data_IF_270039674178
#
_entry.id   IF_270039674178
#
_cell.length_a   1.000
_cell.length_b   1.000
_cell.length_c   1.000
_cell.angle_alpha   90.00
_cell.angle_beta   90.00
_cell.angle_gamma   90.00
#
_symmetry.space_group_name_H-M   'P 1'
#
loop_
_entity.id
_entity.type
_entity.pdbx_description
1 polymer ?
#
# COMPACT_ATOMS: atom_id res chain seq x y z
N UNK A 1 -9.21 -27.50 7.07
CA UNK A 1 -9.53 -26.47 7.88
C UNK A 1 -8.43 -25.43 6.35
N UNK A 2 -9.26 -24.89 5.08
CA UNK A 2 -8.73 -24.56 4.09
C UNK A 2 -9.26 -23.05 5.12
N UNK A 3 -8.38 -21.91 5.40
CA UNK A 3 -8.54 -20.83 6.15
C UNK A 3 -8.45 -19.72 4.27
N UNK A 4 -9.83 -19.88 3.61
CA UNK A 4 -10.31 -19.40 2.44
C UNK A 4 -10.43 -17.89 3.30
N UNK A 5 -9.02 -17.49 2.82
CA UNK A 5 -9.10 -15.76 3.13
C UNK A 5 -9.45 -15.15 2.13
N UNK A 6 -10.73 -14.71 2.34
CA UNK A 6 -11.52 -14.29 1.25
C UNK A 6 -10.74 -13.05 0.84
N UNK A 7 -10.29 -12.97 -0.27
CA UNK A 7 -9.90 -11.86 -1.01
C UNK A 7 -11.53 -10.87 -1.50
N UNK A 8 -10.91 -9.21 -1.26
CA UNK A 8 -9.74 -8.47 -0.65
C UNK A 8 -9.62 -9.47 0.69
N UNK A 9 -7.84 -9.65 0.79
CA UNK A 9 -7.66 -9.71 2.26
C UNK A 9 -7.80 -7.92 2.76
N UNK A 10 -8.87 -7.11 3.67
CA UNK A 10 -8.47 -5.92 3.95
C UNK A 10 -7.78 -6.09 5.45
N UNK A 11 -6.58 -5.07 5.28
CA UNK A 11 -5.69 -4.52 6.12
C UNK A 11 -5.94 -3.54 7.16
N UNK A 12 -5.58 -4.23 8.42
CA UNK A 12 -6.12 -3.20 9.21
C UNK A 12 -4.61 -1.82 8.93
N UNK A 13 -4.50 -0.88 10.05
CA UNK A 13 -3.35 0.37 9.70
C UNK A 13 -2.22 -0.66 10.27
N UNK A 14 -2.03 -1.17 11.34
CA UNK A 14 -1.13 -2.11 11.88
C UNK A 14 -0.53 -2.79 10.98
N UNK A 15 -0.94 -3.30 10.11
CA UNK A 15 -0.90 -4.50 9.19
C UNK A 15 -0.35 -3.85 8.22
N UNK A 16 -0.85 -2.35 7.73
CA UNK A 16 0.07 -1.59 6.52
C UNK A 16 1.43 -1.13 7.13
N UNK A 17 1.45 -0.83 8.45
CA UNK A 17 2.80 -0.53 8.62
C UNK A 17 3.85 -1.60 8.74
N UNK A 18 3.21 -2.55 9.13
CA UNK A 18 4.24 -4.18 8.94
C UNK A 18 4.19 -4.11 7.91
N UNK A 19 3.66 -4.24 7.24
CA UNK A 19 4.40 -4.65 5.20
C UNK A 19 4.90 -3.62 4.80
N UNK A 20 4.69 -2.59 5.34
CA UNK A 20 5.83 -1.25 4.67
C UNK A 20 6.92 -1.46 5.21
N UNK A 21 7.36 -1.55 6.94
CA UNK A 21 8.24 -2.22 7.54
C UNK A 21 9.44 -3.66 6.59
N UNK A 22 8.21 -4.30 6.40
CA UNK A 22 8.95 -5.79 6.01
C UNK A 22 9.60 -5.05 4.57
N UNK A 23 8.96 -4.89 3.75
CA UNK A 23 9.30 -4.08 2.27
C UNK A 23 10.50 -3.18 2.39
N UNK A 24 10.70 -2.58 3.49
CA UNK A 24 11.95 -1.44 3.74
C UNK A 24 13.33 -2.16 3.69
N UNK A 25 12.90 -3.62 4.76
CA UNK A 25 13.86 -4.69 4.48
C UNK A 25 14.33 -5.05 3.89
N UNK A 26 13.42 -5.91 2.65
CA UNK A 26 13.99 -5.83 1.55
C UNK A 26 14.32 -5.47 0.28
N UNK A 27 14.73 -4.08 0.34
CA UNK A 27 15.16 -2.96 -0.56
C UNK A 27 16.39 -3.44 -0.55
N UNK A 28 16.93 -3.97 -1.44
CA UNK A 28 18.25 -3.84 -1.97
C UNK A 28 19.32 -3.00 -1.35
N UNK A 29 20.55 -3.37 -0.52
CA UNK A 29 21.40 -2.23 0.08
C UNK A 29 21.99 -1.17 -1.10
N UNK A 30 22.40 -1.60 -2.23
CA UNK A 30 22.44 -1.04 -3.15
C UNK A 30 21.69 0.36 -4.05
N UNK A 31 20.41 -0.10 -3.53
CA UNK A 31 19.34 1.06 -3.90
C UNK A 31 19.54 1.79 -2.75
N UNK A 32 19.36 1.25 -1.13
CA UNK A 32 19.48 1.97 -0.40
C UNK A 32 20.75 3.28 0.08
N UNK A 33 21.71 2.56 -0.29
CA UNK A 33 22.69 3.37 -0.57
C UNK A 33 22.70 4.86 -1.79
N UNK A 34 22.10 4.32 -2.88
CA UNK A 34 21.79 5.12 -3.75
C UNK A 34 20.71 6.39 -3.77
N UNK A 35 19.60 5.83 -2.71
CA UNK A 35 19.15 6.68 -2.45
C UNK A 35 19.53 7.61 -1.53
N UNK A 36 20.64 8.15 -0.97
CA UNK A 36 21.32 8.76 -0.09
C UNK A 36 22.49 9.35 -0.74
N UNK A 37 22.66 9.43 -2.20
CA UNK A 37 23.83 10.46 -2.52
C UNK A 37 23.50 11.65 -3.11
N UNK A 38 24.39 12.25 -3.16
CA UNK A 38 23.96 13.68 -3.55
C UNK A 38 23.63 14.06 -4.98
N UNK A 39 23.59 13.15 -5.87
CA UNK A 39 23.13 13.14 -7.64
C UNK A 39 21.35 12.95 -6.88
N UNK A 40 20.58 14.23 -7.37
CA UNK A 40 19.59 14.18 -6.91
C UNK A 40 18.36 12.93 -8.19
N UNK A 41 19.43 13.07 -9.33
CA UNK A 41 18.93 12.41 -10.69
C UNK A 41 19.25 10.57 -9.88
N UNK A 42 19.62 10.44 -9.78
CA UNK A 42 20.21 9.10 -9.18
C UNK A 42 19.87 8.67 -7.65
N UNK A 43 19.43 9.62 -7.00
CA UNK A 43 18.63 9.48 -6.14
C UNK A 43 17.03 8.92 -5.90
N UNK A 44 16.38 9.65 -6.92
CA UNK A 44 15.37 9.73 -7.18
C UNK A 44 15.27 8.68 -7.96
N UNK A 45 15.97 8.36 -8.87
CA UNK A 45 15.64 7.10 -9.39
C UNK A 45 15.51 5.60 -8.53
N UNK A 46 16.75 5.72 -7.38
CA UNK A 46 16.66 4.94 -6.61
C UNK A 46 15.23 4.52 -5.39
N UNK A 47 15.04 6.06 -5.89
CA UNK A 47 13.51 6.36 -4.49
C UNK A 47 12.55 5.21 -5.29
N UNK A 48 12.30 5.84 -6.55
CA UNK A 48 11.10 5.10 -7.48
C UNK A 48 11.29 3.77 -7.14
N UNK A 49 12.60 3.02 -7.44
CA UNK A 49 12.76 1.65 -7.16
C UNK A 49 12.20 1.24 -5.65
N UNK A 50 12.79 2.18 -4.75
CA UNK A 50 12.05 1.46 -3.70
C UNK A 50 10.76 1.27 -3.40
N UNK A 51 9.85 2.58 -3.66
CA UNK A 51 8.43 2.37 -4.02
C UNK A 51 8.35 1.03 -4.83
N UNK A 52 8.87 0.96 -5.73
CA UNK A 52 8.26 -0.41 -6.27
C UNK A 52 8.01 -2.25 -5.25
N UNK A 53 9.45 -2.16 -4.96
CA UNK A 53 9.53 -2.82 -3.71
C UNK A 53 8.52 -3.25 -3.24
N UNK A 54 7.99 -1.88 -1.97
CA UNK A 54 6.87 -1.93 -1.45
C UNK A 54 5.60 -2.26 -2.08
N UNK A 55 5.64 -1.37 -3.26
CA UNK A 55 4.05 -1.51 -3.91
C UNK A 55 3.76 -3.24 -4.61
N UNK A 56 5.08 -3.62 -5.20
CA UNK A 56 4.55 -5.48 -4.97
C UNK A 56 4.36 -6.16 -3.82
N UNK A 57 4.27 -6.05 -2.89
CA UNK A 57 3.77 -6.85 -1.67
C UNK A 57 2.48 -6.38 -1.80
N UNK A 58 2.19 -5.15 -2.26
CA UNK A 58 0.42 -4.93 -1.73
C UNK A 58 -0.15 -5.43 -3.55
N UNK A 59 0.59 -5.59 -4.43
CA UNK A 59 -0.40 -6.25 -5.41
C UNK A 59 -0.74 -7.98 -5.29
N UNK A 60 -0.43 -8.15 -4.26
CA UNK A 60 -1.43 -9.78 -3.91
C UNK A 60 -2.87 -9.19 -2.71
N UNK A 61 -2.95 -7.90 -2.75
CA UNK A 61 -3.87 -6.76 -2.06
C UNK A 61 -5.24 -6.32 -2.94
N UNK A 62 -6.57 -6.58 -2.71
CA UNK A 62 -7.38 -5.72 -3.23
C UNK A 62 -7.79 -4.27 -1.92
N UNK A 63 -7.85 -3.70 -3.03
CA UNK A 63 -8.21 -2.27 -2.18
C UNK A 63 -9.49 -2.23 -2.49
N UNK A 64 -10.50 -2.56 -1.62
CA UNK A 64 -12.11 -2.30 -1.62
C UNK A 64 -12.15 -0.23 -1.16
N UNK A 65 -12.41 0.28 -2.13
CA UNK A 65 -12.99 1.83 -1.56
C UNK A 65 -14.22 0.71 -0.66
N UNK A 66 -14.19 2.20 0.42
CA UNK A 66 -15.16 2.42 1.96
C UNK A 66 -16.36 2.18 1.15
N UNK A 67 -17.38 1.30 1.77
CA UNK A 67 -18.56 1.54 1.40
C UNK A 67 -18.94 3.40 1.16
N UNK A 68 -19.84 3.70 0.05
CA UNK A 68 -19.82 4.94 0.21
C UNK A 68 -21.02 5.43 1.26
N UNK A 69 -20.89 6.52 2.08
CA UNK A 69 -21.18 6.84 2.97
C UNK A 69 -23.40 7.00 2.60
N UNK A 70 -23.77 6.19 4.07
CA UNK A 70 -25.57 6.26 3.40
C UNK A 70 -25.91 7.67 2.91
N UNK A 71 -26.47 7.83 1.89
CA UNK A 71 -26.91 9.39 1.23
C UNK A 71 -27.82 9.98 2.11
N UNK A 72 -27.31 10.58 2.77
CA UNK A 72 -28.24 11.84 3.76
C UNK A 72 -29.42 12.56 3.47
N UNK A 73 -29.67 12.25 2.06
CA UNK A 73 -31.03 12.62 1.18
C UNK A 73 -31.85 11.29 0.88
N UNK A 74 -31.41 10.33 1.85
CA UNK A 74 -32.90 9.41 1.50
C UNK A 74 -34.05 9.98 2.64
N UNK A 75 -34.06 10.68 3.35
CA UNK A 75 -35.44 11.57 4.12
C UNK A 75 -36.07 12.29 2.98
N UNK A 76 -37.35 11.67 2.29
CA UNK A 76 -37.92 12.70 1.68
C UNK A 76 -38.06 12.48 0.16
N UNK A 77 -38.50 11.39 -0.12
CA UNK A 77 -39.48 11.37 -1.58
C UNK A 77 -40.67 10.54 -0.68
N UNK A 78 -41.06 11.23 0.12
CA UNK A 78 -42.54 10.91 0.54
C UNK A 78 -44.26 11.57 -0.04
N UNK A 79 -43.77 11.43 -1.23
CA UNK A 79 -45.52 11.44 -1.71
C UNK A 79 -45.69 11.08 -3.29
#
# INVERSE_FOLDING_TARGET
MENEQSFPRVLTADQVRFEITRGFQEIPRSVQRDMLVKDTAKARKAQAAAVQFILARFEELQVRAPEPRPNLFHMGAGR
#
